data_IF_085886080041
#
_entry.id   IF_085886080041
#
_cell.length_a   1.000
_cell.length_b   1.000
_cell.length_c   1.000
_cell.angle_alpha   90.00
_cell.angle_beta   90.00
_cell.angle_gamma   90.00
#
_symmetry.space_group_name_H-M   'P 1'
#
loop_
_entity.id
_entity.type
_entity.pdbx_description
1 polymer ?
#
# COMPACT_ATOMS: atom_id res chain seq x y z
N UNK A 1 -19.86 9.01 -12.58
CA UNK A 1 -20.88 8.51 -11.70
C UNK A 1 -22.27 9.60 -11.33
N UNK A 2 -23.51 9.15 -11.49
CA UNK A 2 -24.13 10.37 -11.37
C UNK A 2 -24.96 10.01 -9.61
N UNK A 3 -23.65 10.05 -9.15
CA UNK A 3 -24.17 9.31 -7.45
C UNK A 3 -24.41 10.62 -6.23
N UNK A 4 -25.76 11.11 -5.96
CA UNK A 4 -25.79 12.15 -5.10
C UNK A 4 -25.73 11.87 -3.44
N UNK A 5 -25.28 12.25 -2.94
CA UNK A 5 -24.19 11.93 -1.26
C UNK A 5 -25.32 11.25 -0.52
N UNK A 6 -26.87 11.24 -0.64
CA UNK A 6 -27.87 11.02 0.04
C UNK A 6 -28.13 9.17 -0.06
N UNK A 7 -27.68 8.69 -1.61
CA UNK A 7 -27.26 7.73 -1.89
C UNK A 7 -25.96 6.60 -2.10
N UNK A 8 -24.91 8.00 -2.36
CA UNK A 8 -23.50 7.24 -2.08
C UNK A 8 -23.46 6.48 -0.68
N UNK A 9 -23.78 7.32 0.47
CA UNK A 9 -23.44 7.37 2.00
C UNK A 9 -24.83 7.25 2.65
N UNK A 10 -25.81 6.25 2.16
CA UNK A 10 -27.47 6.11 2.61
C UNK A 10 -26.69 4.67 4.15
N UNK A 11 -25.64 3.54 3.61
CA UNK A 11 -25.26 2.42 4.26
C UNK A 11 -23.92 2.83 4.38
N UNK A 12 -23.83 2.97 5.78
CA UNK A 12 -22.31 3.58 6.10
C UNK A 12 -22.36 2.58 7.18
N UNK A 13 -21.12 1.87 7.98
CA UNK A 13 -20.47 0.95 9.14
C UNK A 13 -19.38 1.96 9.71
N UNK A 14 -18.97 1.94 10.56
CA UNK A 14 -17.65 2.56 11.25
C UNK A 14 -17.23 1.19 11.57
N UNK A 15 -15.54 1.37 11.68
CA UNK A 15 -14.66 0.27 12.22
C UNK A 15 -14.00 0.34 13.05
N UNK A 16 -13.15 0.07 14.18
CA UNK A 16 -11.83 0.43 14.31
C UNK A 16 -11.35 -1.56 15.06
N UNK A 17 -10.17 -0.95 13.90
CA UNK A 17 -9.21 -2.45 14.17
C UNK A 17 -7.78 -2.36 15.17
N UNK A 18 -7.31 -3.36 15.75
CA UNK A 18 -6.21 -2.70 16.55
C UNK A 18 -4.85 -3.11 15.47
N UNK A 19 -4.11 -3.08 15.80
CA UNK A 19 -2.63 -3.36 14.78
C UNK A 19 -2.41 -4.72 16.24
N UNK A 20 -1.21 -6.21 15.20
CA UNK A 20 -0.80 -6.83 15.95
C UNK A 20 0.51 -5.90 16.31
N UNK A 21 0.86 -5.06 16.31
CA UNK A 21 2.26 -4.24 16.62
C UNK A 21 2.29 -2.65 15.88
N UNK A 22 2.04 -1.50 16.62
CA UNK A 22 2.41 -0.58 16.36
C UNK A 22 3.41 -0.08 15.21
N UNK A 23 2.30 0.05 14.03
CA UNK A 23 3.03 0.89 13.04
C UNK A 23 3.59 2.06 12.89
N UNK A 24 4.69 2.88 12.99
CA UNK A 24 4.70 4.22 12.74
C UNK A 24 4.27 4.92 14.35
N UNK A 25 3.18 5.66 14.38
CA UNK A 25 2.59 6.19 15.46
C UNK A 25 1.40 5.58 15.14
N UNK A 26 0.97 4.78 14.36
CA UNK A 26 -0.39 3.87 14.28
C UNK A 26 -0.44 3.12 15.23
N UNK A 27 -1.43 2.58 16.31
CA UNK A 27 -1.74 1.23 17.29
C UNK A 27 -2.65 0.71 16.33
N UNK A 28 -3.88 1.38 15.40
CA UNK A 28 -5.23 0.69 15.09
C UNK A 28 -5.68 1.27 13.67
N UNK A 29 -6.14 0.74 12.68
CA UNK A 29 -6.67 1.33 11.42
C UNK A 29 -8.51 1.19 11.77
N UNK A 30 -9.00 2.27 11.68
CA UNK A 30 -10.16 2.27 11.45
C UNK A 30 -10.41 3.60 10.13
N UNK A 31 -12.12 3.59 9.68
CA UNK A 31 -12.58 3.94 8.70
C UNK A 31 -14.19 3.87 8.31
N UNK A 32 -14.66 3.76 7.55
CA UNK A 32 -15.85 3.14 7.17
C UNK A 32 -15.91 2.65 5.58
N UNK A 33 -17.00 1.43 6.16
CA UNK A 33 -17.56 0.60 5.12
C UNK A 33 -18.55 1.10 4.29
N UNK A 34 -18.50 0.96 3.25
CA UNK A 34 -20.08 1.57 2.44
C UNK A 34 -20.22 0.50 1.60
N UNK A 35 -21.57 0.61 1.72
CA UNK A 35 -22.32 -0.58 0.42
C UNK A 35 -22.75 0.18 -0.43
N UNK A 36 -22.65 -0.20 -1.52
CA UNK A 36 -23.44 -0.02 -2.78
C UNK A 36 -23.49 -1.15 -3.78
N UNK A 37 -24.23 -0.80 -4.60
CA UNK A 37 -25.07 -1.68 -5.60
C UNK A 37 -24.00 -3.06 -5.86
N UNK A 38 -22.41 -2.87 -5.99
CA UNK A 38 -21.78 -4.06 -6.20
C UNK A 38 -21.34 -4.53 -4.94
N UNK A 39 -21.30 -4.23 -3.30
CA UNK A 39 -21.07 -4.63 -2.13
C UNK A 39 -20.46 -3.80 -1.43
N UNK A 40 -19.68 -4.55 -0.41
CA UNK A 40 -18.86 -3.25 0.17
C UNK A 40 -17.24 -2.93 -0.32
N UNK A 41 -17.27 -1.88 0.79
CA UNK A 41 -15.82 -0.88 0.13
C UNK A 41 -15.89 -0.14 1.49
N UNK A 42 -14.17 -0.08 1.19
CA UNK A 42 -13.81 0.53 2.52
C UNK A 42 -13.12 2.02 2.21
N UNK A 43 -13.53 3.11 3.16
CA UNK A 43 -12.40 4.37 2.94
C UNK A 43 -12.29 4.53 4.66
N UNK A 44 -10.96 4.20 4.80
CA UNK A 44 -9.72 4.23 6.14
C UNK A 44 -8.74 5.22 5.45
N UNK A 45 -8.94 6.78 5.29
CA UNK A 45 -7.76 7.72 4.96
C UNK A 45 -6.56 7.60 6.60
N UNK A 46 -5.22 7.71 6.61
CA UNK A 46 -4.83 7.88 7.61
C UNK A 46 -5.29 9.71 8.33
N UNK A 47 -5.11 9.72 9.32
CA UNK A 47 -5.60 10.90 10.50
C UNK A 47 -5.13 12.17 9.75
N UNK A 48 -3.73 11.81 9.72
CA UNK A 48 -2.77 13.02 9.19
C UNK A 48 -3.08 13.31 7.28
N UNK A 49 -3.62 12.64 6.93
CA UNK A 49 -3.93 13.24 5.18
C UNK A 49 -5.09 13.99 5.01
N UNK A 50 -4.85 14.62 3.89
CA UNK A 50 -5.44 16.12 3.88
C UNK A 50 -6.65 15.68 3.07
N UNK A 51 -7.84 16.67 3.39
CA UNK A 51 -9.00 16.42 2.81
C UNK A 51 -9.26 15.78 1.36
N UNK A 52 -7.98 16.40 0.57
CA UNK A 52 -7.58 15.99 -0.82
C UNK A 52 -7.15 14.60 -1.14
N UNK A 53 -6.27 14.12 -0.22
CA UNK A 53 -6.24 12.82 -0.47
C UNK A 53 -7.22 12.39 0.40
N UNK A 54 -7.77 12.32 1.22
CA UNK A 54 -8.75 11.58 1.58
C UNK A 54 -10.12 11.31 1.03
N UNK A 55 -9.93 12.39 -0.06
CA UNK A 55 -10.70 12.16 -1.05
C UNK A 55 -10.62 11.28 -2.11
N UNK A 56 -9.80 11.32 -2.67
CA UNK A 56 -9.17 9.95 -3.49
C UNK A 56 -9.24 8.43 -2.87
N UNK A 57 -9.32 8.32 -1.72
CA UNK A 57 -9.69 7.10 -0.67
C UNK A 57 -10.85 6.91 -0.84
N UNK A 58 -12.27 7.95 -1.01
CA UNK A 58 -13.08 8.30 -1.38
C UNK A 58 -13.31 7.28 -2.78
N UNK A 59 -13.00 8.46 -3.68
CA UNK A 59 -13.13 7.91 -4.92
C UNK A 59 -13.18 6.22 -5.19
N UNK A 60 -11.89 5.62 -4.56
CA UNK A 60 -11.76 4.22 -4.81
C UNK A 60 -12.76 3.67 -4.05
N UNK A 61 -13.46 4.03 -2.87
CA UNK A 61 -14.52 3.28 -2.57
C UNK A 61 -15.58 3.23 -3.02
N UNK A 62 -16.15 4.50 -3.24
CA UNK A 62 -17.18 4.95 -4.26
C UNK A 62 -17.22 3.71 -5.71
N UNK A 63 -15.70 3.90 -6.42
CA UNK A 63 -15.63 3.29 -7.39
C UNK A 63 -15.92 1.55 -7.23
N UNK A 64 -15.32 1.44 -6.04
CA UNK A 64 -15.64 -0.11 -5.89
C UNK A 64 -17.00 -0.42 -5.32
N UNK A 65 -17.97 0.41 -4.42
CA UNK A 65 -18.88 0.47 -4.16
C UNK A 65 -20.14 0.04 -5.61
N UNK A 66 -20.02 1.29 -6.00
CA UNK A 66 -20.95 1.44 -6.89
C UNK A 66 -20.49 1.51 -8.88
N UNK A 67 -19.24 0.25 -8.96
CA UNK A 67 -18.80 0.39 -10.47
C UNK A 67 -19.06 -1.19 -10.31
N UNK A 68 -19.48 -1.69 -11.88
CA UNK A 68 -19.00 -3.50 -11.75
C UNK A 68 -17.01 -2.66 -12.26
N UNK A 69 -16.40 -3.85 -10.90
CA UNK A 69 -15.01 -3.94 -11.38
C UNK A 69 -14.80 -4.60 -12.42
N UNK A 70 -13.55 -4.67 -13.43
CA UNK A 70 -13.51 -5.64 -14.41
C UNK A 70 -13.01 -7.25 -13.17
N UNK A 71 -13.37 -8.27 -13.87
CA UNK A 71 -13.16 -9.31 -13.36
C UNK A 71 -11.07 -9.68 -13.12
N UNK A 72 -11.19 -10.35 -11.75
CA UNK A 72 -9.64 -10.91 -11.90
C UNK A 72 -9.13 -11.87 -13.26
N UNK A 73 -8.00 -11.46 -13.61
CA UNK A 73 -7.54 -12.36 -14.52
C UNK A 73 -7.04 -13.32 -13.71
N UNK A 74 -6.09 -13.61 -12.44
CA UNK A 74 -5.96 -14.70 -11.32
C UNK A 74 -6.68 -14.43 -10.32
N UNK A 75 -7.22 -15.84 -9.91
CA UNK A 75 -7.73 -15.81 -8.59
C UNK A 75 -6.62 -15.95 -7.69
N UNK A 76 -5.46 -15.65 -7.78
CA UNK A 76 -4.67 -15.66 -6.48
C UNK A 76 -3.21 -14.70 -7.51
N UNK A 77 -3.06 -13.68 -6.60
CA UNK A 77 -1.54 -13.53 -6.67
C UNK A 77 -0.49 -13.48 -6.03
N UNK A 78 0.31 -13.46 -5.87
CA UNK A 78 1.96 -13.44 -4.93
C UNK A 78 2.02 -11.97 -4.69
N UNK A 79 2.59 -12.31 -3.52
CA UNK A 79 2.33 -11.24 -2.50
C UNK A 79 3.62 -11.42 -1.57
N UNK A 80 4.64 -10.07 -1.18
CA UNK A 80 5.48 -9.74 -0.48
C UNK A 80 4.83 -10.05 1.59
N UNK A 81 5.82 -11.26 2.49
CA UNK A 81 5.57 -9.99 3.90
C UNK A 81 6.10 -9.25 3.82
N UNK A 82 5.59 -8.59 5.39
CA UNK A 82 5.75 -7.58 5.58
C UNK A 82 6.44 -7.53 7.26
N UNK A 83 7.49 -6.89 7.48
CA UNK A 83 7.89 -6.79 8.62
C UNK A 83 8.48 -5.21 9.34
N UNK A 84 8.12 -4.93 10.23
CA UNK A 84 8.21 -3.54 10.97
C UNK A 84 8.94 -3.70 12.23
N UNK A 85 9.25 -5.05 12.73
CA UNK A 85 9.96 -5.64 14.03
C UNK A 85 11.59 -5.20 13.75
N UNK A 86 12.19 -4.50 14.63
CA UNK A 86 13.37 -4.77 14.96
C UNK A 86 13.99 -6.28 14.72
N UNK A 87 13.37 -6.87 15.25
CA UNK A 87 13.59 -8.63 16.33
C UNK A 87 13.65 -9.25 14.64
N UNK A 88 14.99 -10.24 14.72
CA UNK A 88 14.99 -11.16 13.77
C UNK A 88 14.08 -12.02 13.62
N UNK A 89 14.06 -12.52 14.83
CA UNK A 89 12.98 -13.79 14.95
C UNK A 89 11.65 -13.89 14.53
N UNK A 90 10.90 -12.34 14.50
CA UNK A 90 9.85 -12.17 14.27
C UNK A 90 9.63 -11.55 12.71
N UNK A 91 10.74 -11.58 11.82
CA UNK A 91 10.38 -11.20 10.87
C UNK A 91 10.62 -12.40 9.56
N UNK A 92 11.44 -13.84 10.55
CA UNK A 92 11.56 -15.06 10.52
C UNK A 92 10.49 -15.82 10.23
N UNK A 93 9.87 -15.91 11.61
CA UNK A 93 8.38 -16.01 12.10
C UNK A 93 7.13 -15.78 10.37
N UNK A 94 7.15 -14.53 10.35
CA UNK A 94 6.44 -14.16 9.38
C UNK A 94 6.41 -14.57 7.94
N UNK A 95 7.87 -15.05 7.45
CA UNK A 95 8.52 -15.64 6.43
C UNK A 95 7.42 -16.81 6.39
N UNK A 96 8.04 -17.69 7.66
CA UNK A 96 7.79 -18.82 7.64
C UNK A 96 6.13 -19.49 7.44
N UNK A 97 5.41 -18.53 8.38
CA UNK A 97 4.09 -18.55 8.28
C UNK A 97 2.86 -18.01 6.84
N UNK A 98 3.67 -16.83 6.78
CA UNK A 98 3.11 -16.64 4.93
C UNK A 98 3.84 -17.31 3.95
N UNK A 99 4.90 -18.05 3.72
CA UNK A 99 5.42 -18.91 2.48
C UNK A 99 5.73 -17.94 1.51
N UNK A 100 6.00 -16.40 2.14
CA UNK A 100 6.69 -15.66 1.07
C UNK A 100 8.44 -15.91 1.44
N UNK A 101 8.95 -15.49 -0.22
CA UNK A 101 10.18 -15.74 -0.47
C UNK A 101 10.79 -14.28 -0.44
N UNK A 102 9.85 -13.23 -0.58
CA UNK A 102 10.31 -11.61 -0.40
C UNK A 102 9.75 -10.46 0.79
N UNK A 103 10.49 -10.17 1.49
CA UNK A 103 10.32 -9.55 2.60
C UNK A 103 10.07 -7.75 2.71
N UNK A 104 9.43 -7.75 2.79
CA UNK A 104 9.55 -5.54 2.79
C UNK A 104 9.34 -5.68 4.49
N UNK A 105 10.88 -4.97 4.51
CA UNK A 105 10.97 -4.43 5.82
C UNK A 105 11.04 -3.03 5.83
N UNK A 106 10.37 -2.40 7.03
CA UNK A 106 10.48 -0.95 7.27
C UNK A 106 11.44 -0.57 8.01
N UNK A 107 12.60 0.02 7.86
CA UNK A 107 14.00 0.64 8.74
C UNK A 107 13.64 2.03 8.96
N UNK A 108 13.53 1.96 10.51
CA UNK A 108 13.61 3.62 10.74
C UNK A 108 15.06 4.59 10.45
N UNK A 109 15.99 3.91 10.20
CA UNK A 109 17.36 4.74 9.81
C UNK A 109 18.25 5.63 10.51
N UNK A 110 18.01 5.15 12.46
CA UNK A 110 17.96 5.85 13.34
C UNK A 110 19.35 4.91 13.71
N UNK A 111 19.72 3.90 13.68
CA UNK A 111 20.98 3.28 14.03
C UNK A 111 21.47 2.42 12.60
N UNK A 112 22.26 2.31 12.20
CA UNK A 112 22.56 1.83 11.02
C UNK A 112 22.98 0.24 11.12
N UNK A 113 24.11 0.44 12.05
CA UNK A 113 24.66 -0.84 12.12
C UNK A 113 23.54 -1.73 12.79
N UNK A 114 22.13 -1.46 13.92
CA UNK A 114 21.21 -2.51 14.11
C UNK A 114 20.47 -3.10 13.00
N UNK A 115 20.07 -2.06 12.03
CA UNK A 115 19.60 -2.00 10.68
C UNK A 115 20.16 -3.31 9.93
N UNK A 116 21.61 -2.88 9.70
CA UNK A 116 22.60 -3.89 8.33
C UNK A 116 22.82 -5.17 9.27
N UNK A 117 22.80 -5.35 11.18
CA UNK A 117 22.56 -6.56 11.23
C UNK A 117 21.41 -7.46 11.83
N UNK A 118 20.25 -6.80 11.94
CA UNK A 118 19.10 -6.91 11.58
C UNK A 118 18.55 -7.93 10.01
N UNK A 119 19.27 -7.01 8.71
CA UNK A 119 19.08 -7.96 7.72
C UNK A 119 20.28 -8.79 7.56
N UNK A 120 20.96 -8.91 7.44
CA UNK A 120 21.86 -9.72 7.88
C UNK A 120 21.52 -11.22 8.57
N UNK A 121 20.74 -11.24 9.76
CA UNK A 121 20.63 -11.88 10.41
C UNK A 121 19.85 -12.92 9.85
N UNK A 122 18.46 -12.36 9.43
CA UNK A 122 17.42 -12.36 9.14
C UNK A 122 18.12 -13.36 7.24
N UNK A 123 19.12 -12.98 7.01
CA UNK A 123 19.69 -13.96 5.50
C UNK A 123 19.98 -14.88 5.85
N UNK A 124 21.09 -14.59 7.00
CA UNK A 124 21.69 -15.90 7.70
C UNK A 124 20.71 -17.30 7.85
N UNK A 125 19.60 -17.04 8.34
CA UNK A 125 18.70 -18.15 8.33
C UNK A 125 17.69 -18.45 7.20
N UNK A 126 17.48 -17.23 6.73
CA UNK A 126 16.37 -17.19 4.92
C UNK A 126 17.44 -16.37 3.84
N UNK A 127 18.49 -17.33 3.78
CA UNK A 127 19.15 -16.90 2.66
C UNK A 127 18.65 -16.66 0.87
N UNK A 128 17.39 -17.49 0.96
CA UNK A 128 16.71 -17.24 -0.67
C UNK A 128 16.03 -15.66 -0.24
N UNK A 129 16.04 -15.39 1.20
CA UNK A 129 14.98 -13.96 1.01
C UNK A 129 15.84 -12.98 0.32
N UNK A 130 14.15 -12.60 -0.65
CA UNK A 130 14.63 -10.85 -1.33
C UNK A 130 14.28 -9.94 -0.63
N UNK A 131 15.01 -8.82 -0.38
CA UNK A 131 14.34 -7.44 0.40
C UNK A 131 13.65 -6.51 -0.04
N UNK A 132 12.94 -6.38 0.49
CA UNK A 132 12.58 -4.57 -0.18
C UNK A 132 12.67 -3.46 1.22
N UNK A 133 13.59 -2.64 0.55
CA UNK A 133 13.53 -1.59 2.67
C UNK A 133 12.91 -0.58 2.33
N UNK A 134 12.12 -0.27 2.99
CA UNK A 134 11.57 1.04 2.51
C UNK A 134 11.94 2.21 4.23
N UNK A 135 12.29 3.27 3.41
CA UNK A 135 12.69 3.76 4.78
C UNK A 135 11.57 5.65 5.04
N UNK A 136 10.67 5.33 3.92
CA UNK A 136 9.32 6.72 3.65
C UNK A 136 9.91 7.93 3.69
N UNK A 137 11.11 7.91 3.00
CA UNK A 137 12.02 9.67 3.36
C UNK A 137 12.40 9.83 4.51
N UNK A 138 12.84 8.91 4.82
CA UNK A 138 13.30 9.29 6.86
C UNK A 138 14.90 9.62 6.91
N UNK A 139 15.54 9.22 5.25
CA UNK A 139 17.52 9.62 5.21
C UNK A 139 17.55 10.59 4.30
N UNK A 140 18.65 11.09 4.59
CA UNK A 140 19.20 11.88 3.22
C UNK A 140 19.96 11.20 2.74
N UNK A 141 20.63 11.76 1.42
CA UNK A 141 21.53 11.37 0.32
C UNK A 141 22.75 10.34 1.47
N UNK A 142 23.29 11.14 2.00
CA UNK A 142 24.85 10.66 2.96
C UNK A 142 24.37 9.35 3.38
N UNK A 143 23.61 9.46 4.35
CA UNK A 143 22.75 8.46 5.16
C UNK A 143 22.75 6.74 4.11
N UNK A 144 21.75 7.35 2.94
CA UNK A 144 21.53 6.45 2.36
C UNK A 144 22.69 5.58 1.61
N UNK A 145 23.88 6.60 0.99
CA UNK A 145 24.96 5.78 0.72
C UNK A 145 25.76 4.73 1.75
N UNK A 146 25.48 5.42 3.09
CA UNK A 146 25.91 4.65 4.24
C UNK A 146 25.46 2.96 4.04
N UNK A 147 24.26 3.37 4.11
CA UNK A 147 22.93 2.18 3.80
C UNK A 147 23.77 0.81 3.00
N UNK A 148 23.47 1.62 1.43
CA UNK A 148 23.57 0.61 0.57
C UNK A 148 25.01 0.25 0.61
N UNK A 149 26.13 1.40 0.91
CA UNK A 149 27.50 0.26 1.34
C UNK A 149 27.80 -0.46 2.27
N UNK A 150 27.11 -0.61 2.96
CA UNK A 150 26.82 -1.67 4.49
C UNK A 150 25.65 -3.17 4.24
N UNK A 151 25.12 -3.00 2.72
CA UNK A 151 23.93 -4.23 2.36
C UNK A 151 25.04 -5.63 2.06
N UNK A 152 26.13 -5.23 1.57
CA UNK A 152 27.10 -6.27 0.92
C UNK A 152 26.48 -7.10 0.26
N UNK A 153 26.47 -8.67 0.23
CA UNK A 153 25.77 -9.32 -0.68
C UNK A 153 24.47 -9.80 -0.06
N UNK A 154 23.70 -8.36 0.33
CA UNK A 154 22.32 -9.04 0.57
C UNK A 154 20.99 -8.95 -0.66
N UNK A 155 20.85 -10.19 -0.83
CA UNK A 155 19.70 -9.60 -1.83
C UNK A 155 18.67 -8.85 -1.70
N UNK A 156 19.02 -7.58 -2.45
CA UNK A 156 18.06 -6.36 -2.10
C UNK A 156 17.49 -6.00 -3.46
N UNK A 157 16.24 -6.25 -3.82
CA UNK A 157 15.59 -6.18 -5.11
C UNK A 157 15.06 -4.66 -5.31
N UNK A 158 15.08 -3.62 -4.33
CA UNK A 158 15.01 -2.28 -4.24
C UNK A 158 15.09 -1.49 -2.68
N UNK A 159 15.46 -0.19 -2.76
CA UNK A 159 15.69 0.52 -2.10
C UNK A 159 14.05 1.57 -1.85
N UNK A 160 13.13 1.26 -1.35
CA UNK A 160 11.67 2.40 -1.16
C UNK A 160 11.75 3.65 -0.66
N UNK A 161 11.78 4.84 -1.36
CA UNK A 161 11.57 6.45 -0.59
C UNK A 161 12.68 6.23 0.05
N UNK A 162 13.97 6.26 -0.10
CA UNK A 162 14.92 6.03 1.04
C UNK A 162 14.75 7.82 1.48
N UNK A 163 15.18 9.13 0.10
CA UNK A 163 14.80 10.57 0.71
C UNK A 163 13.46 11.08 0.25
N UNK A 164 13.46 11.92 1.11
CA UNK A 164 12.28 12.69 0.86
C UNK A 164 11.77 13.38 -0.44
N UNK A 165 12.16 14.14 -0.58
CA UNK A 165 12.35 14.52 -2.36
C UNK A 165 13.06 14.18 -3.49
N UNK A 166 12.69 14.81 -4.70
CA UNK A 166 12.63 13.94 -5.70
C UNK A 166 14.65 14.51 -6.22
N UNK A 167 14.55 15.45 -5.98
CA UNK A 167 15.90 16.04 -6.33
C UNK A 167 16.99 14.83 -5.22
N UNK A 168 16.78 14.87 -4.06
CA UNK A 168 17.90 14.27 -3.24
C UNK A 168 17.62 12.53 -4.09
N UNK A 169 16.96 12.14 -4.27
CA UNK A 169 16.95 10.84 -4.52
C UNK A 169 17.39 10.70 -6.41
N UNK A 170 17.23 11.89 -7.05
CA UNK A 170 18.06 12.18 -8.20
C UNK A 170 19.75 11.83 -8.25
N UNK A 171 20.07 12.93 -7.14
CA UNK A 171 21.44 13.06 -6.64
C UNK A 171 21.89 11.56 -6.37
N UNK A 172 21.12 10.28 -5.23
CA UNK A 172 21.23 9.45 -4.58
C UNK A 172 21.65 8.48 -5.75
N UNK A 173 20.66 8.58 -7.38
CA UNK A 173 20.70 7.81 -8.27
C UNK A 173 22.08 7.75 -8.77
N UNK A 174 22.68 9.19 -9.30
CA UNK A 174 23.98 9.04 -9.64
C UNK A 174 25.33 8.48 -8.97
N UNK A 175 24.70 8.36 -7.68
CA UNK A 175 25.74 8.05 -6.87
C UNK A 175 25.77 6.53 -6.69
N UNK A 176 24.88 5.78 -7.04
CA UNK A 176 24.79 4.50 -6.19
C UNK A 176 24.00 3.73 -8.07
N UNK A 177 24.14 2.35 -7.73
CA UNK A 177 23.83 1.38 -8.77
C UNK A 177 22.44 0.87 -8.06
N UNK A 178 22.31 1.23 -7.11
CA UNK A 178 20.73 -0.06 -5.64
C UNK A 178 19.97 0.53 -6.68
N UNK A 179 18.94 -0.14 -7.08
CA UNK A 179 17.72 0.17 -7.33
C UNK A 179 16.67 0.65 -6.67
N UNK A 180 16.17 1.63 -6.66
CA UNK A 180 14.97 2.73 -6.36
C UNK A 180 13.70 2.64 -6.70
N UNK A 181 12.70 2.55 -5.40
CA UNK A 181 11.34 2.69 -5.66
C UNK A 181 10.63 3.49 -5.39
N UNK A 182 10.25 4.22 -5.73
CA UNK A 182 9.23 5.60 -5.39
C UNK A 182 8.25 5.53 -5.09
N UNK A 183 7.28 5.41 -3.99
CA UNK A 183 5.84 5.79 -3.10
C UNK A 183 5.36 7.11 -3.05
N UNK A 184 5.84 7.62 -2.01
CA UNK A 184 5.12 8.63 -1.46
C UNK A 184 5.24 9.85 -2.64
N UNK A 185 6.05 10.28 -3.79
CA UNK A 185 6.76 11.69 -4.11
C UNK A 185 5.32 11.16 -5.60
N UNK A 186 4.90 9.89 -5.51
CA UNK A 186 3.95 9.73 -6.68
C UNK A 186 2.40 9.88 -5.59
N UNK A 187 2.18 9.25 -4.84
CA UNK A 187 1.38 8.95 -4.23
C UNK A 187 0.46 10.13 -3.15
N UNK A 188 1.49 11.03 -3.02
CA UNK A 188 1.25 12.54 -2.36
C UNK A 188 0.66 13.45 -2.99
N UNK A 189 0.89 13.12 -4.38
CA UNK A 189 1.13 14.01 -5.13
C UNK A 189 -0.75 14.75 -5.66
N UNK A 190 -0.63 15.73 -6.06
CA UNK A 190 -2.16 16.42 -6.42
C UNK A 190 -2.71 15.87 -6.99
N UNK A 191 -2.06 15.15 -8.77
CA UNK A 191 -2.34 14.03 -9.50
C UNK A 191 -1.38 13.22 -9.69
N UNK A 192 -1.78 12.25 -9.34
CA UNK A 192 -1.23 10.67 -9.62
C UNK A 192 -1.07 10.12 -11.27
N UNK A 193 -1.60 10.95 -12.10
CA UNK A 193 -1.83 10.73 -13.19
C UNK A 193 -1.28 11.60 -14.54
N UNK A 194 -0.86 13.33 -13.51
CA UNK A 194 0.18 13.79 -14.25
C UNK A 194 1.43 13.05 -15.16
N UNK A 195 1.56 13.32 -16.60
CA UNK A 195 2.51 12.43 -17.21
C UNK A 195 4.18 13.14 -16.89
N UNK A 196 3.87 14.91 -16.58
CA UNK A 196 4.93 15.46 -15.91
C UNK A 196 5.71 14.72 -15.04
N UNK A 197 4.60 14.29 -13.75
CA UNK A 197 4.91 14.08 -12.82
C UNK A 197 5.72 12.51 -12.78
N UNK A 198 5.02 11.53 -13.66
CA UNK A 198 5.02 10.05 -14.01
C UNK A 198 7.04 10.29 -14.89
N UNK A 199 7.04 11.19 -15.79
CA UNK A 199 8.09 10.82 -16.46
C UNK A 199 9.18 11.67 -15.36
N UNK A 200 9.33 12.34 -14.63
CA UNK A 200 10.23 13.14 -13.46
C UNK A 200 10.24 12.05 -12.74
N UNK A 201 9.18 10.87 -11.94
CA UNK A 201 9.45 10.07 -10.83
C UNK A 201 10.67 8.68 -11.97
N UNK A 202 9.73 8.24 -13.22
CA UNK A 202 10.79 7.87 -13.73
C UNK A 202 11.79 7.63 -14.46
N UNK A 203 12.76 9.23 -14.38
CA UNK A 203 13.96 8.97 -15.09
C UNK A 203 15.18 8.75 -13.88
N UNK A 204 14.15 8.61 -12.58
CA UNK A 204 14.95 7.99 -11.59
C UNK A 204 14.86 6.65 -10.96
N UNK A 205 13.33 6.35 -10.59
CA UNK A 205 12.91 5.20 -10.19
C UNK A 205 13.22 3.97 -11.10
N UNK A 206 13.80 2.99 -10.55
CA UNK A 206 13.86 1.29 -11.34
C UNK A 206 12.34 1.23 -11.02
N UNK A 207 11.37 1.26 -9.45
CA UNK A 207 10.51 0.78 -9.53
C UNK A 207 9.42 1.73 -9.41
N UNK A 208 8.05 1.69 -9.27
CA UNK A 208 7.14 2.90 -8.77
C UNK A 208 5.86 2.01 -8.36
N UNK A 209 6.04 2.36 -6.58
CA UNK A 209 4.83 1.75 -6.05
C UNK A 209 3.70 2.64 -6.23
N UNK A 210 2.90 1.68 -6.53
CA UNK A 210 1.20 2.46 -6.84
C UNK A 210 0.41 1.86 -5.99
N UNK A 211 -0.23 2.55 -5.08
CA UNK A 211 -1.52 2.30 -4.11
C UNK A 211 -2.65 2.54 -4.78
N UNK A 212 -4.02 1.38 -5.08
CA UNK A 212 -4.87 1.87 -6.02
C UNK A 212 -5.68 2.95 -5.03
N UNK A 213 -5.89 2.12 -3.94
CA UNK A 213 -7.09 3.05 -2.95
C UNK A 213 -6.35 4.54 -2.91
N UNK A 214 -5.43 4.99 -2.15
CA UNK A 214 -4.85 5.93 -2.21
C UNK A 214 -4.53 6.73 -2.93
N UNK A 215 -4.50 6.22 -4.29
CA UNK A 215 -4.85 6.89 -5.73
C UNK A 215 -5.91 7.40 -6.26
N UNK A 216 -6.72 6.98 -5.84
CA UNK A 216 -8.27 7.19 -6.49
C UNK A 216 -8.97 6.17 -7.43
N UNK A 217 -9.05 4.75 -7.22
CA UNK A 217 -9.48 3.38 -7.67
C UNK A 217 -8.46 2.39 -8.42
N UNK A 218 -9.09 1.83 -9.20
CA UNK A 218 -8.84 0.87 -10.51
C UNK A 218 -8.49 1.60 -11.50
N UNK A 219 -9.59 2.38 -11.79
CA UNK A 219 -9.12 3.50 -13.22
C UNK A 219 -8.12 4.38 -13.02
N UNK A 220 -7.55 4.71 -11.91
CA UNK A 220 -6.20 5.46 -12.06
C UNK A 220 -5.27 4.60 -11.69
N UNK A 221 -5.28 3.82 -11.61
CA UNK A 221 -4.40 2.59 -11.36
C UNK A 221 -3.63 2.11 -12.92
N UNK A 222 -4.83 1.96 -13.54
CA UNK A 222 -4.71 1.79 -14.72
C UNK A 222 -3.98 2.79 -15.73
N UNK A 223 -4.28 3.59 -15.43
CA UNK A 223 -3.62 5.14 -16.29
C UNK A 223 -2.38 5.34 -15.53
N UNK A 224 -2.01 5.42 -14.51
CA UNK A 224 -0.99 5.53 -13.88
C UNK A 224 0.58 4.33 -14.41
N UNK A 225 -0.22 3.02 -14.16
CA UNK A 225 0.62 1.69 -14.36
C UNK A 225 0.87 1.66 -15.47
N UNK A 226 0.27 2.29 -16.52
CA UNK A 226 0.22 2.28 -18.00
C UNK A 226 1.08 3.38 -18.49
N UNK A 227 1.32 4.55 -17.89
CA UNK A 227 2.51 5.70 -18.10
C UNK A 227 3.33 5.63 -17.56
N UNK A 228 3.69 4.80 -16.23
CA UNK A 228 4.89 4.23 -16.02
C UNK A 228 5.66 3.23 -16.84
N UNK A 229 4.91 2.17 -17.23
CA UNK A 229 5.93 1.13 -18.21
C UNK A 229 5.59 2.13 -19.74
N UNK A 230 5.25 2.85 -19.94
CA UNK A 230 5.22 3.80 -21.37
C UNK A 230 7.09 4.48 -20.93
N UNK A 231 7.20 4.57 -20.16
CA UNK A 231 8.79 5.02 -19.55
C UNK A 231 9.75 3.57 -19.17
N UNK A 232 9.56 2.56 -19.26
CA UNK A 232 10.19 1.42 -19.28
C UNK A 232 10.17 0.73 -17.44
N UNK A 233 9.43 1.50 -17.00
CA UNK A 233 9.64 1.34 -15.52
C UNK A 233 8.78 -0.02 -14.96
N UNK A 234 9.30 -0.51 -14.08
CA UNK A 234 8.20 -1.86 -13.12
C UNK A 234 7.21 -1.23 -12.30
N UNK A 235 5.95 -1.36 -12.48
CA UNK A 235 4.65 -1.19 -11.76
C UNK A 235 4.73 -2.26 -10.33
N UNK A 236 4.88 -1.97 -9.19
CA UNK A 236 4.70 -2.27 -7.43
C UNK A 236 3.48 -2.36 -7.48
N UNK A 237 2.20 -2.91 -7.23
CA UNK A 237 1.36 -2.81 -6.36
C UNK A 237 1.45 -3.18 -5.06
N UNK A 238 0.84 -1.98 -4.10
CA UNK A 238 0.85 -2.11 -2.91
C UNK A 238 -0.61 -1.79 -2.31
N UNK A 239 -0.32 -2.56 -1.08
CA UNK A 239 -1.69 -2.45 -0.21
C UNK A 239 -1.20 -0.87 0.99
N UNK A 240 -2.39 0.01 1.30
CA UNK A 240 -2.18 0.63 2.66
C UNK A 240 -2.62 0.37 4.08
N UNK A 241 -2.69 -0.67 4.50
CA UNK A 241 -3.35 -1.69 5.95
C UNK A 241 -4.46 -1.97 5.53
N UNK A 242 -5.33 -2.05 4.67
CA UNK A 242 -6.69 -2.11 4.38
C UNK A 242 -7.42 -3.66 4.97
N UNK A 243 -8.50 -3.20 5.51
CA UNK A 243 -8.82 -4.65 5.79
C UNK A 243 -9.30 -5.58 4.48
N UNK A 244 -9.80 -6.81 4.67
CA UNK A 244 -9.99 -7.70 3.88
C UNK A 244 -11.02 -7.44 2.70
N UNK A 245 -11.81 -6.56 3.16
CA UNK A 245 -13.00 -5.43 2.05
C UNK A 245 -11.88 -4.91 0.84
N UNK A 246 -11.06 -3.70 1.59
CA UNK A 246 -9.97 -2.73 0.91
C UNK A 246 -9.11 -3.24 0.12
N UNK A 247 -8.48 -4.87 0.93
CA UNK A 247 -7.57 -5.33 0.16
C UNK A 247 -7.97 -6.42 -1.28
N UNK A 248 -9.85 -6.36 -1.47
CA UNK A 248 -9.49 -6.82 -2.43
C UNK A 248 -9.22 -5.94 -3.94
N UNK A 249 -9.31 -4.45 -3.88
CA UNK A 249 -8.72 -3.79 -5.04
C UNK A 249 -7.70 -3.81 -5.03
N UNK A 250 -6.65 -3.93 -4.12
CA UNK A 250 -5.19 -4.00 -4.11
C UNK A 250 -5.15 -5.23 -4.74
N UNK A 251 -5.62 -6.45 -4.64
CA UNK A 251 -5.56 -7.52 -5.22
C UNK A 251 -5.83 -7.74 -6.27
N UNK A 252 -6.92 -7.15 -7.01
CA UNK A 252 -7.32 -6.79 -8.28
C UNK A 252 -6.51 -6.02 -9.61
N UNK A 253 -5.92 -5.40 -8.59
CA UNK A 253 -5.09 -4.32 -9.07
C UNK A 253 -3.51 -4.80 -9.68
N UNK A 254 -3.06 -5.62 -8.63
CA UNK A 254 -2.11 -7.14 -9.10
C UNK A 254 -2.84 -8.02 -10.05
N UNK A 255 -3.60 -8.40 -10.09
CA UNK A 255 -4.04 -9.31 -10.97
C UNK A 255 -4.26 -8.99 -12.43
N UNK A 256 -4.78 -7.51 -12.43
CA UNK A 256 -4.34 -6.99 -13.72
C UNK A 256 -2.86 -7.00 -13.86
N UNK A 257 -2.09 -6.17 -12.97
CA UNK A 257 -0.46 -5.96 -13.26
C UNK A 257 0.05 -7.02 -13.96
N UNK A 258 -0.18 -8.41 -13.22
CA UNK A 258 0.68 -9.27 -13.38
C UNK A 258 0.58 -9.74 -14.86
N UNK A 259 -0.11 -9.49 -15.89
CA UNK A 259 0.17 -9.91 -17.19
C UNK A 259 1.14 -9.18 -17.69
N UNK A 260 1.69 -8.06 -17.16
CA UNK A 260 2.80 -7.22 -17.61
C UNK A 260 4.43 -7.13 -16.52
N UNK A 261 4.11 -7.88 -15.32
CA UNK A 261 5.38 -7.98 -14.68
C UNK A 261 5.53 -9.62 -13.43
N UNK A 262 5.93 -10.06 -13.65
CA UNK A 262 5.94 -11.26 -12.59
C UNK A 262 6.23 -10.82 -10.84
N UNK A 263 6.32 -9.41 -10.76
CA UNK A 263 6.74 -9.14 -9.46
C UNK A 263 5.77 -9.48 -8.28
N UNK A 264 5.78 -9.67 -7.18
CA UNK A 264 4.97 -9.70 -5.46
C UNK A 264 4.21 -8.53 -5.62
N UNK A 265 3.40 -8.77 -5.42
CA UNK A 265 2.67 -7.30 -4.86
C UNK A 265 2.62 -6.84 -3.43
N UNK A 266 2.71 -5.50 -2.41
CA UNK A 266 3.19 -5.43 -1.42
C UNK A 266 1.63 -5.43 -0.51
N UNK A 267 1.08 -6.50 -0.89
CA UNK A 267 -0.15 -6.92 -0.30
C UNK A 267 -0.62 -7.97 0.93
N UNK A 268 0.73 -8.04 1.30
CA UNK A 268 0.68 -9.03 2.84
C UNK A 268 0.28 -8.37 3.86
N UNK A 269 -0.27 -6.99 3.64
CA UNK A 269 -0.97 -6.32 4.98
C UNK A 269 -2.29 -6.65 6.30
N UNK A 270 -2.32 -7.56 5.32
CA UNK A 270 -3.83 -8.45 6.31
C UNK A 270 -3.13 -8.92 7.66
N UNK A 271 -1.95 -9.83 7.44
CA UNK A 271 -1.39 -10.11 8.75
C UNK A 271 -1.13 -9.15 9.99
N UNK A 272 -1.02 -7.83 9.46
CA UNK A 272 -0.52 -6.91 10.69
C UNK A 272 -1.75 -6.62 11.53
N UNK A 273 -3.27 -6.56 11.02
CA UNK A 273 -4.38 -6.77 11.36
C UNK A 273 -4.27 -7.53 13.07
N UNK A 274 -5.46 -7.17 13.62
CA UNK A 274 -4.99 -8.31 15.20
C UNK A 274 -6.49 -9.16 14.75
N UNK A 275 -7.80 -8.72 14.40
CA UNK A 275 -9.07 -8.48 13.47
C UNK A 275 -9.59 -8.71 11.98
N UNK A 276 -10.09 -8.90 11.41
CA UNK A 276 -11.17 -8.29 10.19
C UNK A 276 -12.38 -7.76 10.07
N UNK A 277 -12.96 -7.45 9.36
CA UNK A 277 -14.07 -7.40 9.61
C UNK A 277 -15.32 -8.23 8.65
N UNK A 278 -14.44 -8.93 8.31
CA UNK A 278 -15.13 -10.25 7.19
C UNK A 278 -14.73 -11.81 8.47
N UNK A 279 -15.42 -12.85 7.90
CA UNK A 279 -15.00 -14.31 8.67
C UNK A 279 -14.00 -14.86 8.14
N UNK A 280 -14.00 -14.82 6.95
CA UNK A 280 -12.27 -15.44 6.52
C UNK A 280 -11.21 -14.09 5.92
N UNK A 281 -10.68 -14.09 7.20
CA UNK A 281 -9.48 -12.64 6.71
C UNK A 281 -8.51 -12.86 5.58
N UNK A 282 -8.55 -12.46 4.45
CA UNK A 282 -7.27 -12.47 3.49
C UNK A 282 -6.01 -12.31 4.06
N UNK A 283 -5.00 -13.37 4.45
CA UNK A 283 -4.00 -13.48 4.45
C UNK A 283 -2.58 -14.03 3.96
N UNK A 284 -1.59 -13.75 3.48
CA UNK A 284 -0.50 -14.55 2.71
C UNK A 284 -0.72 -15.96 3.01
N UNK A 285 -0.49 -16.99 2.25
CA UNK A 285 -0.77 -18.50 2.22
C UNK A 285 0.16 -18.84 1.36
N UNK A 286 1.15 -20.02 1.06
CA UNK A 286 2.58 -20.05 0.54
C UNK A 286 2.59 -18.89 -0.79
N UNK A 287 2.77 -18.06 -0.21
CA UNK A 287 3.09 -16.42 -1.00
C UNK A 287 2.55 -15.94 -1.56
N UNK A 288 0.82 -16.19 -1.51
CA UNK A 288 0.29 -15.69 -2.60
C UNK A 288 -1.19 -15.34 -1.58
N UNK A 289 -2.28 -14.33 -2.14
CA UNK A 289 -3.44 -13.86 -1.33
C UNK A 289 -4.90 -14.10 -2.32
N UNK A 290 -5.93 -14.66 -2.26
CA UNK A 290 -7.39 -14.63 -3.27
C UNK A 290 -7.50 -13.50 -3.76
N UNK A 291 -7.95 -13.38 -4.66
CA UNK A 291 -8.47 -12.12 -5.53
C UNK A 291 -10.09 -13.00 -5.19
N UNK A 292 -10.78 -12.11 -4.25
CA UNK A 292 -12.46 -12.37 -3.94
C UNK A 292 -12.41 -11.33 -3.16
N UNK A 293 -13.98 -10.99 -3.61
CA UNK A 293 -14.93 -9.91 -3.12
C UNK A 293 -15.70 -10.36 -2.27
N UNK A 294 -15.58 -10.07 -0.72
CA UNK A 294 -16.07 -10.05 0.42
C UNK A 294 -16.89 -9.68 0.91
N UNK A 295 -18.34 -9.75 1.69
CA UNK A 295 -18.81 -9.60 2.57
C UNK A 295 -18.65 -9.66 3.83
N UNK A 296 -18.82 -7.92 4.90
CA UNK A 296 -18.98 -7.79 5.89
C UNK A 296 -19.19 -9.08 7.32
N UNK A 297 -19.10 -9.13 8.29
CA UNK A 297 -19.67 -10.17 9.26
C UNK A 297 -19.68 -9.12 10.15
N UNK A 298 -20.84 -8.81 9.86
CA UNK A 298 -21.17 -7.54 11.25
C UNK A 298 -21.05 -7.74 12.84
N UNK A 299 -21.08 -9.01 13.01
CA UNK A 299 -20.60 -9.59 14.43
C UNK A 299 -18.97 -9.18 14.43
N UNK A 300 -18.23 -8.83 14.02
CA UNK A 300 -16.88 -8.22 13.42
C UNK A 300 -16.60 -7.05 13.45
N UNK A 301 -17.91 -6.56 12.90
CA UNK A 301 -17.48 -4.43 12.89
C UNK A 301 -17.51 -4.07 14.04
N UNK A 302 -16.92 -3.85 14.76
CA UNK A 302 -16.75 -3.35 16.12
C UNK A 302 -16.90 -1.56 15.87
N UNK A 303 -17.68 -1.17 15.87
CA UNK A 303 -18.07 0.35 15.57
C UNK A 303 -16.50 1.35 16.50
N UNK A 304 -16.20 2.55 15.64
CA UNK A 304 -14.94 3.09 15.59
C UNK A 304 -15.66 4.41 17.13
N UNK A 305 -14.92 4.54 18.44
CA UNK A 305 -15.00 5.82 18.78
C UNK A 305 -15.14 7.06 18.34
N UNK A 306 -14.47 7.17 17.29
CA UNK A 306 -14.36 8.35 16.12
C UNK A 306 -15.37 7.83 15.13
N UNK A 307 -16.60 7.69 15.28
CA UNK A 307 -17.32 7.77 14.43
C UNK A 307 -18.27 9.34 13.82
N UNK A 308 -18.18 9.60 14.63
CA UNK A 308 -18.96 11.12 14.52
C UNK A 308 -17.82 11.75 13.39
N UNK A 309 -16.47 11.49 13.81
CA UNK A 309 -15.05 12.23 13.21
C UNK A 309 -15.12 11.44 11.58
N UNK A 310 -15.35 10.34 11.44
CA UNK A 310 -15.49 9.52 10.60
C UNK A 310 -16.40 10.07 9.73
N UNK A 311 -17.41 9.77 9.99
CA UNK A 311 -18.51 10.10 9.13
C UNK A 311 -18.85 11.62 8.88
N UNK A 312 -18.30 12.46 9.20
CA UNK A 312 -17.88 13.90 9.14
C UNK A 312 -16.72 14.20 7.41
N UNK A 313 -15.86 13.46 8.23
CA UNK A 313 -14.73 13.32 7.21
C UNK A 313 -15.19 12.85 5.86
N UNK A 314 -15.89 11.43 6.19
CA UNK A 314 -16.15 11.27 4.39
C UNK A 314 -17.49 12.22 3.86
N UNK A 315 -18.43 13.17 4.13
CA UNK A 315 -19.05 13.63 3.83
C UNK A 315 -18.17 15.09 3.21
N UNK A 316 -17.57 15.57 3.65
CA UNK A 316 -16.61 16.37 3.55
C UNK A 316 -15.89 15.97 1.95
N UNK A 317 -15.02 14.98 2.42
CA UNK A 317 -14.90 14.45 1.45
C UNK A 317 -15.57 14.08 0.01
N UNK A 318 -16.60 13.75 0.35
CA UNK A 318 -17.80 13.44 -1.06
C UNK A 318 -17.96 15.08 -1.50
N UNK A 319 -18.16 15.81 -0.80
CA UNK A 319 -18.62 17.54 -1.06
C UNK A 319 -17.35 18.28 -2.20
N UNK A 320 -15.92 17.87 -1.21
CA UNK A 320 -15.07 18.21 -2.28
C UNK A 320 -14.77 17.63 -3.60
N UNK A 321 -14.99 15.98 -3.58
CA UNK A 321 -14.77 15.40 -4.73
C UNK A 321 -16.18 16.11 -5.57
N UNK A 322 -16.94 16.33 -5.33
CA UNK A 322 -17.93 16.70 -6.09
C UNK A 322 -17.64 18.19 -6.68
N UNK A 323 -17.32 19.10 -6.16
CA UNK A 323 -17.46 20.45 -6.85
C UNK A 323 -16.00 20.24 -7.35
N UNK A 324 -15.07 19.49 -7.86
CA UNK A 324 -14.05 18.80 -8.68
C UNK A 324 -14.00 18.09 -9.87
N UNK A 325 -16.07 17.44 -9.56
CA UNK A 325 -15.53 16.08 -10.67
C UNK A 325 -14.86 15.45 -10.71
N UNK A 326 -14.66 14.99 -9.43
CA UNK A 326 -13.91 13.60 -9.08
C UNK A 326 -14.62 12.34 -9.38
N UNK A 327 -15.89 11.97 -9.72
CA UNK A 327 -17.23 11.16 -9.15
C UNK A 327 -18.53 11.72 -9.17
#
# INVERSE_FOLDING_TARGET
>A
MNLTKEVALANLKTFRIELNEPMRKESYREGVLIKGDFGWAEFAPFANHSLEHATRWLQAALEMAWTELEKPISKQVAVNAISTSLDPDKSISILNETGCTTLKIKLTGLDINQDLSLLKQIAQVKPETTFRIDFNGSLDVKNSLQYFNGFGDLNIEYVEQPCKTVEELAELKKESSIKLAIDENLRLAPDSTDLVLIEKICEIADYVVIKPIPIGGINRFKITSEAVRKFGKKVVVSGSMDTSIGLYMTALAQSINSQSSNLVAGAGTGSMLRSDVVTKTVKPHNGVIDVERLDIDESRVFESPNRDELLQRIRQAFDYGKERNWF
#
